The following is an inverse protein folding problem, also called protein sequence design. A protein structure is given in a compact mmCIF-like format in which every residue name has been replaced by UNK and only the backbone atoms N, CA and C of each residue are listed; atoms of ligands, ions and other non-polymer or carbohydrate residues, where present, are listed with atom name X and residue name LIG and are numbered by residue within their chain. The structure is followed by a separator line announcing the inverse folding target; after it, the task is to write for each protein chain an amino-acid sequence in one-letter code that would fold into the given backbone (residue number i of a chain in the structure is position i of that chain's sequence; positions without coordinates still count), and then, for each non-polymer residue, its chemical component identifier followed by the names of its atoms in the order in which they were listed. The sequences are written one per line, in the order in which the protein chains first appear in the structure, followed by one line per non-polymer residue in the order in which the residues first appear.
data_IF_228463457916
#
_entry.id   IF_228463457916
#
_cell.length_a   1.000
_cell.length_b   1.000
_cell.length_c   1.000
_cell.angle_alpha   90.00
_cell.angle_beta   90.00
_cell.angle_gamma   90.00
#
_symmetry.space_group_name_H-M   'P 1'
#
loop_
_entity.id
_entity.type
_entity.pdbx_description
1 polymer ?
#
# COMPACT_ATOMS: atom_id res chain seq x y z
N UNK A 1 -8.30 -7.12 -5.88
CA UNK A 1 -7.55 -8.20 -4.99
C UNK A 1 -6.18 -8.70 -4.86
N UNK A 2 -6.00 -9.39 -5.67
CA UNK A 2 -4.48 -10.04 -5.62
C UNK A 2 -3.75 -9.40 -6.14
N UNK A 3 -2.47 -8.99 -5.55
CA UNK A 3 -1.34 -7.96 -6.46
C UNK A 3 -0.09 -8.72 -6.68
N UNK A 4 0.00 -9.78 -6.69
CA UNK A 4 1.14 -10.10 -7.32
C UNK A 4 0.99 -11.02 -9.34
N UNK A 5 2.22 -11.23 -9.54
CA UNK A 5 2.12 -11.57 -11.13
C UNK A 5 1.23 -12.78 -11.11
N UNK A 6 0.26 -13.32 -11.90
CA UNK A 6 -0.56 -14.07 -12.53
C UNK A 6 0.00 -15.43 -12.57
N UNK A 7 1.69 -15.65 -12.72
CA UNK A 7 2.32 -16.85 -13.17
C UNK A 7 2.94 -17.28 -11.81
N UNK A 8 3.34 -16.34 -10.40
CA UNK A 8 3.45 -16.35 -9.33
C UNK A 8 2.06 -16.82 -8.46
N UNK A 9 0.77 -15.98 -8.61
CA UNK A 9 -0.28 -16.52 -7.86
C UNK A 9 -0.49 -18.25 -8.62
N UNK A 10 -0.69 -18.32 -9.20
CA UNK A 10 -1.13 -19.75 -9.64
C UNK A 10 -0.07 -20.87 -9.20
N UNK A 11 1.17 -20.39 -9.34
CA UNK A 11 2.13 -21.31 -8.50
C UNK A 11 1.90 -21.36 -7.07
N UNK A 12 2.00 -20.38 -6.48
CA UNK A 12 1.57 -20.43 -4.84
C UNK A 12 0.64 -20.50 -4.23
N UNK A 13 -1.11 -20.64 -5.14
CA UNK A 13 -1.86 -21.22 -5.05
C UNK A 13 -2.15 -22.72 -5.51
N UNK A 14 -1.16 -23.36 -6.14
CA UNK A 14 -1.14 -24.83 -6.89
C UNK A 14 -2.08 -24.69 -7.94
N UNK A 15 -2.16 -24.20 -8.73
CA UNK A 15 -3.39 -24.21 -9.66
C UNK A 15 -3.13 -24.86 -10.62
N UNK A 16 -4.15 -25.79 -11.38
CA UNK A 16 -3.53 -26.71 -12.59
C UNK A 16 -3.09 -25.88 -13.58
N UNK A 17 -3.97 -24.66 -14.13
CA UNK A 17 -3.59 -24.08 -15.44
C UNK A 17 -2.67 -22.95 -14.84
N UNK A 18 -1.14 -23.04 -15.70
CA UNK A 18 -0.03 -22.22 -15.05
C UNK A 18 -0.04 -21.41 -16.48
N UNK A 19 -0.17 -19.80 -16.04
CA UNK A 19 0.15 -18.98 -16.94
C UNK A 19 1.68 -19.11 -18.25
N UNK A 20 0.62 -19.29 -19.54
CA UNK A 20 1.63 -19.62 -20.59
C UNK A 20 2.90 -18.62 -20.83
N UNK A 21 3.59 -19.20 -21.74
CA UNK A 21 4.31 -18.16 -22.00
C UNK A 21 4.28 -17.84 -23.45
N UNK A 22 4.50 -16.17 -24.01
CA UNK A 22 4.27 -15.75 -24.96
C UNK A 22 5.14 -15.13 -25.51
N UNK A 23 5.53 -14.78 -26.70
CA UNK A 23 6.47 -14.02 -27.63
C UNK A 23 6.31 -12.47 -27.92
N UNK A 24 5.75 -12.00 -26.34
CA UNK A 24 5.13 -10.27 -26.73
C UNK A 24 5.65 -9.37 -27.65
N UNK A 25 7.37 -9.45 -28.09
CA UNK A 25 7.74 -8.84 -28.98
C UNK A 25 7.49 -8.84 -30.96
N UNK A 26 6.91 -10.26 -30.28
CA UNK A 26 6.89 -11.26 -32.50
C UNK A 26 5.57 -10.22 -33.24
N UNK A 27 4.84 -10.28 -32.37
CA UNK A 27 3.14 -9.57 -33.20
C UNK A 27 3.55 -7.92 -33.59
N UNK A 28 3.06 -7.96 -34.71
CA UNK A 28 3.33 -6.62 -35.11
C UNK A 28 1.88 -6.46 -36.37
N UNK A 29 1.86 -5.67 -37.06
CA UNK A 29 0.53 -5.06 -37.22
C UNK A 29 0.50 -5.95 -39.20
N UNK A 30 1.40 -6.26 -39.55
CA UNK A 30 1.73 -7.08 -40.93
C UNK A 30 1.66 -8.85 -40.48
N UNK A 31 1.60 -9.28 -39.73
CA UNK A 31 1.97 -10.85 -39.04
C UNK A 31 0.58 -11.36 -38.51
N UNK A 32 0.24 -10.60 -38.32
CA UNK A 32 -1.05 -11.31 -37.37
C UNK A 32 -1.82 -12.87 -37.84
N UNK A 33 -1.33 -13.21 -39.33
CA UNK A 33 -2.27 -14.31 -40.17
C UNK A 33 -0.87 -15.62 -40.10
N UNK A 34 0.48 -15.34 -39.34
CA UNK A 34 1.53 -15.63 -39.41
C UNK A 34 1.86 -17.22 -38.82
N UNK A 35 1.56 -17.64 -39.88
CA UNK A 35 2.21 -19.81 -39.80
C UNK A 35 3.17 -20.17 -40.11
N UNK A 36 4.35 -20.44 -39.34
CA UNK A 36 5.23 -20.77 -39.77
C UNK A 36 6.17 -21.20 -38.29
N UNK A 37 7.66 -21.20 -38.64
CA UNK A 37 8.69 -21.83 -37.26
C UNK A 37 8.22 -20.75 -36.18
N UNK A 38 8.38 -21.51 -35.37
CA UNK A 38 8.51 -20.60 -33.67
C UNK A 38 9.34 -19.23 -33.31
N UNK A 39 9.15 -18.32 -33.33
CA UNK A 39 9.24 -17.28 -33.07
C UNK A 39 10.98 -17.48 -32.23
N UNK A 40 12.16 -16.84 -32.60
CA UNK A 40 13.30 -16.66 -32.06
C UNK A 40 13.21 -16.49 -30.24
N UNK A 41 14.10 -16.68 -29.74
CA UNK A 41 14.05 -16.50 -28.54
C UNK A 41 13.86 -15.11 -27.96
N UNK A 42 14.53 -14.35 -28.75
CA UNK A 42 14.71 -12.50 -28.32
C UNK A 42 13.81 -11.92 -28.52
N UNK A 43 12.23 -12.56 -28.69
CA UNK A 43 11.01 -12.18 -28.82
C UNK A 43 10.41 -12.62 -27.33
N UNK A 44 10.90 -13.47 -26.79
CA UNK A 44 10.63 -13.60 -25.71
C UNK A 44 11.30 -13.19 -24.08
N UNK A 45 10.07 -13.06 -23.36
CA UNK A 45 11.00 -12.34 -22.09
C UNK A 45 11.64 -13.52 -21.06
N UNK A 46 13.25 -13.72 -20.89
CA UNK A 46 13.46 -14.07 -20.21
C UNK A 46 13.67 -14.57 -18.61
N UNK A 47 12.61 -13.45 -18.20
CA UNK A 47 11.86 -13.82 -17.16
C UNK A 47 10.79 -14.79 -16.98
N UNK A 48 10.28 -14.83 -18.05
CA UNK A 48 9.37 -15.58 -17.91
C UNK A 48 9.06 -17.58 -18.44
N UNK A 49 10.42 -17.51 -19.47
CA UNK A 49 11.12 -18.60 -19.90
C UNK A 49 12.45 -18.47 -20.18
N UNK A 50 12.90 -20.08 -19.51
CA UNK A 50 14.15 -20.31 -19.49
C UNK A 50 15.29 -20.39 -21.09
N UNK A 51 16.29 -20.59 -21.81
CA UNK A 51 16.36 -21.06 -22.85
C UNK A 51 16.54 -22.10 -23.19
N UNK A 52 16.77 -23.13 -22.20
CA UNK A 52 16.24 -24.65 -22.33
C UNK A 52 14.84 -24.68 -22.01
N UNK A 53 13.72 -24.32 -21.41
CA UNK A 53 12.48 -24.95 -21.85
C UNK A 53 11.91 -23.85 -23.12
N UNK A 54 12.63 -23.12 -23.75
CA UNK A 54 12.31 -22.25 -25.33
C UNK A 54 12.76 -23.62 -25.83
N UNK A 55 13.83 -24.25 -25.89
CA UNK A 55 14.67 -25.18 -26.91
C UNK A 55 13.30 -26.26 -26.93
N UNK A 56 12.65 -26.91 -26.12
CA UNK A 56 11.88 -27.69 -25.86
C UNK A 56 9.97 -27.06 -26.70
N UNK A 57 10.06 -26.08 -26.61
CA UNK A 57 8.69 -25.52 -27.90
C UNK A 57 8.73 -26.25 -28.97
N UNK A 58 7.41 -26.58 -29.45
CA UNK A 58 7.12 -27.08 -30.92
C UNK A 58 7.86 -26.21 -31.76
N UNK A 59 9.34 -26.77 -32.86
CA UNK A 59 9.58 -25.58 -33.81
C UNK A 59 8.94 -25.06 -34.90
N UNK A 60 7.77 -26.36 -35.45
CA UNK A 60 7.41 -25.79 -36.49
C UNK A 60 5.42 -25.62 -36.17
N UNK A 61 5.31 -25.35 -37.35
CA UNK A 61 3.57 -25.30 -37.53
C UNK A 61 2.70 -24.46 -36.49
N UNK A 62 3.92 -23.18 -35.85
CA UNK A 62 3.37 -22.18 -35.10
C UNK A 62 2.36 -21.11 -35.35
N UNK A 63 1.15 -21.33 -35.42
CA UNK A 63 0.36 -19.95 -35.50
C UNK A 63 -0.05 -19.46 -34.50
N UNK A 64 0.61 -17.93 -34.81
CA UNK A 64 0.43 -16.73 -34.50
C UNK A 64 -1.34 -16.47 -33.43
N UNK A 65 -2.08 -16.71 -34.02
CA UNK A 65 -3.51 -16.34 -33.91
C UNK A 65 -3.67 -17.61 -33.06
N UNK A 66 -3.58 -19.01 -33.24
CA UNK A 66 -3.88 -19.87 -32.28
C UNK A 66 -3.26 -20.12 -31.06
N UNK A 67 -1.75 -19.64 -31.36
CA UNK A 67 -0.78 -19.36 -29.61
C UNK A 67 -0.96 -18.49 -29.05
N UNK A 68 -1.92 -17.14 -29.77
CA UNK A 68 -2.34 -15.96 -28.71
C UNK A 68 -3.87 -16.23 -28.08
N UNK A 69 -4.56 -17.21 -28.62
CA UNK A 69 -5.76 -17.81 -28.45
C UNK A 69 -5.58 -18.77 -27.18
N UNK A 70 -4.90 -19.64 -27.01
CA UNK A 70 -4.42 -20.57 -26.29
C UNK A 70 -3.90 -19.77 -24.58
N UNK A 71 -2.37 -18.85 -24.91
CA UNK A 71 -1.77 -17.93 -24.19
C UNK A 71 -3.45 -16.91 -23.67
N UNK A 72 -4.14 -16.66 -24.38
CA UNK A 72 -5.37 -16.13 -23.57
C UNK A 72 -6.05 -16.77 -22.28
N UNK A 73 -7.03 -18.46 -23.31
CA UNK A 73 -7.39 -18.77 -22.42
C UNK A 73 -6.47 -19.19 -21.20
N UNK A 74 -5.62 -19.85 -21.42
CA UNK A 74 -4.16 -19.70 -20.17
C UNK A 74 -4.48 -18.99 -18.29
N UNK A 75 -4.32 -17.57 -19.54
CA UNK A 75 -4.48 -16.76 -18.42
C UNK A 75 -5.67 -16.53 -17.55
N UNK A 76 -7.17 -16.42 -18.65
CA UNK A 76 -8.56 -16.53 -18.16
C UNK A 76 -8.74 -17.49 -17.13
N UNK A 77 -7.88 -18.52 -17.51
CA UNK A 77 -8.47 -20.27 -16.56
C UNK A 77 -7.31 -20.04 -15.45
N UNK A 78 -6.23 -19.71 -15.51
CA UNK A 78 -5.65 -19.83 -14.20
C UNK A 78 -5.64 -18.68 -13.46
N UNK A 79 -6.28 -17.52 -13.88
CA UNK A 79 -6.94 -16.53 -12.80
C UNK A 79 -8.44 -16.92 -12.38
N UNK A 80 -8.88 -17.10 -13.25
CA UNK A 80 -10.26 -17.81 -12.26
C UNK A 80 -9.96 -19.04 -11.12
N UNK A 81 -9.34 -19.65 -11.05
CA UNK A 81 -8.56 -20.82 -10.44
C UNK A 81 -8.15 -20.54 -9.26
N UNK A 82 -6.80 -19.12 -9.45
CA UNK A 82 -6.63 -18.54 -8.30
C UNK A 82 -7.58 -18.10 -7.50
N UNK A 83 -8.59 -17.23 -8.20
CA UNK A 83 -9.75 -16.17 -7.35
C UNK A 83 -10.80 -17.61 -6.63
N UNK A 84 -11.07 -18.74 -7.50
CA UNK A 84 -11.79 -19.46 -6.56
C UNK A 84 -11.23 -20.07 -5.12
N UNK A 85 -10.09 -20.75 -5.40
CA UNK A 85 -9.02 -20.84 -4.60
C UNK A 85 -8.79 -19.95 -3.29
N UNK A 86 -8.80 -18.85 -3.43
CA UNK A 86 -8.55 -17.66 -2.71
C UNK A 86 -9.90 -17.61 -2.33
N UNK A 87 -10.87 -17.55 -2.87
CA UNK A 87 -12.62 -17.49 -1.94
C UNK A 87 -12.71 -18.65 -1.26
N UNK A 88 -12.68 -19.50 -1.61
CA UNK A 88 -12.42 -21.10 -0.74
C UNK A 88 -11.35 -20.71 0.62
N UNK A 89 -10.16 -20.07 0.41
CA UNK A 89 -9.45 -20.30 1.68
C UNK A 89 -9.83 -19.17 2.67
N UNK A 90 -10.00 -18.38 1.58
CA UNK A 90 -10.84 -16.82 3.00
C UNK A 90 -12.76 -16.97 3.40
N UNK A 91 -13.10 -17.85 2.69
CA UNK A 91 -14.51 -18.29 3.04
C UNK A 91 -13.95 -19.63 4.46
N UNK A 92 -13.26 -20.45 4.41
CA UNK A 92 -12.60 -21.34 5.42
C UNK A 92 -11.94 -20.88 6.62
N UNK A 93 -10.98 -19.71 6.66
CA UNK A 93 -10.82 -19.39 7.88
C UNK A 93 -11.46 -17.87 8.27
N UNK A 94 -12.60 -17.58 7.70
CA UNK A 94 -12.81 -15.99 8.18
C UNK A 94 -14.99 -16.43 8.18
N UNK A 95 -14.89 -17.33 7.14
CA UNK A 95 -16.47 -16.90 6.97
C UNK A 95 -17.25 -15.58 6.01
N UNK A 96 -16.13 -15.29 5.43
CA UNK A 96 -16.84 -14.05 4.71
C UNK A 96 -16.81 -14.59 3.30
N UNK A 97 -17.49 -13.83 2.28
CA UNK A 97 -17.33 -13.68 0.71
C UNK A 97 -16.50 -12.64 0.09
N UNK A 98 -15.34 -12.85 -0.72
CA UNK A 98 -14.68 -12.05 -1.69
C UNK A 98 -15.81 -11.28 -2.28
N UNK A 99 -16.28 -11.53 -2.30
CA UNK A 99 -17.35 -10.42 -3.10
C UNK A 99 -17.76 -9.30 -2.58
N UNK A 100 -18.09 -9.70 -1.47
CA UNK A 100 -18.47 -8.09 -0.29
C UNK A 100 -17.04 -7.50 -0.55
N UNK A 101 -16.02 -7.53 -1.00
CA UNK A 101 -14.87 -6.51 -0.75
C UNK A 101 -14.46 -6.08 -2.09
N UNK A 102 -13.90 -5.14 -2.98
CA UNK A 102 -13.10 -5.08 -4.07
C UNK A 102 -11.89 -5.07 -3.53
N UNK A 103 -11.42 -4.95 -2.55
CA UNK A 103 -9.80 -4.79 -2.52
C UNK A 103 -9.80 -5.92 -1.11
N UNK A 104 -8.34 -6.47 -0.81
CA UNK A 104 -7.73 -7.43 -0.15
C UNK A 104 -7.35 -6.42 1.32
N UNK A 105 -7.02 -5.29 1.05
CA UNK A 105 -7.55 -4.18 2.38
C UNK A 105 -8.89 -3.95 2.97
N UNK A 106 -9.86 -3.62 2.51
CA UNK A 106 -11.20 -3.85 2.12
C UNK A 106 -11.70 -5.18 3.06
N UNK A 107 -11.18 -6.29 2.08
CA UNK A 107 -11.48 -7.89 3.31
C UNK A 107 -11.05 -7.78 4.61
N UNK A 108 -9.60 -8.05 4.46
CA UNK A 108 -8.54 -7.86 5.68
C UNK A 108 -9.33 -7.34 6.84
N UNK A 109 -9.72 -6.17 6.53
CA UNK A 109 -10.12 -4.83 7.21
C UNK A 109 -11.85 -5.58 8.08
N UNK A 110 -12.52 -6.31 7.16
CA UNK A 110 -13.92 -6.67 7.36
C UNK A 110 -13.83 -7.94 8.51
N UNK A 111 -12.73 -9.12 7.86
CA UNK A 111 -12.01 -9.78 8.70
C UNK A 111 -11.87 -9.62 9.91
N UNK A 112 -10.83 -8.51 10.29
CA UNK A 112 -10.54 -7.94 11.69
C UNK A 112 -11.97 -7.55 12.24
N UNK A 113 -12.54 -6.67 11.66
CA UNK A 113 -14.09 -6.47 12.35
C UNK A 113 -14.97 -7.02 12.88
N UNK A 114 -15.24 -8.34 11.81
CA UNK A 114 -16.14 -9.03 12.10
C UNK A 114 -15.64 -9.84 12.92
N UNK A 115 -14.55 -10.65 13.43
CA UNK A 115 -14.10 -11.61 13.84
C UNK A 115 -13.02 -11.74 14.85
N UNK A 116 -12.60 -10.10 14.63
CA UNK A 116 -11.11 -10.15 15.92
C UNK A 116 -11.49 -8.86 16.87
N UNK A 117 -12.74 -7.86 16.75
CA UNK A 117 -12.29 -6.40 17.41
C UNK A 117 -13.77 -6.71 18.42
N UNK A 118 -12.73 -7.22 19.81
CA UNK A 118 -13.83 -7.47 20.87
C UNK A 118 -14.47 -6.43 21.27
N UNK A 119 -15.40 -6.60 21.96
CA UNK A 119 -16.44 -5.59 22.75
C UNK A 119 -16.70 -4.28 22.67
N UNK A 120 -16.78 -3.33 23.21
CA UNK A 120 -16.58 -1.71 23.33
C UNK A 120 -15.56 -1.20 22.54
N UNK A 121 -14.62 -1.82 22.11
CA UNK A 121 -13.26 -1.48 21.51
C UNK A 121 -13.79 -1.19 19.87
N UNK A 122 -14.24 0.61 19.64
CA UNK A 122 -14.27 1.38 18.82
C UNK A 122 -13.05 1.69 18.02
N UNK A 123 -12.63 1.41 16.71
CA UNK A 123 -11.57 2.64 15.91
C UNK A 123 -12.36 3.70 15.62
N UNK A 124 -11.67 4.81 16.37
CA UNK A 124 -12.22 6.09 16.11
C UNK A 124 -11.83 6.96 14.98
N UNK A 125 -12.69 7.69 14.18
CA UNK A 125 -11.96 7.98 13.51
C UNK A 125 -11.89 9.76 13.70
N UNK A 126 -10.26 9.78 13.49
CA UNK A 126 -9.64 10.87 13.87
C UNK A 126 -10.48 12.16 13.79
N UNK A 127 -10.17 13.29 13.93
CA UNK A 127 -10.21 14.96 14.08
C UNK A 127 -9.56 15.31 12.73
N UNK A 128 -9.60 16.13 11.77
CA UNK A 128 -9.02 16.50 10.21
C UNK A 128 -7.91 17.44 11.07
N UNK A 129 -7.80 18.13 11.99
CA UNK A 129 -6.81 18.95 11.84
C UNK A 129 -5.64 17.91 13.54
N UNK A 130 -6.29 16.76 14.21
CA UNK A 130 -5.25 15.93 14.19
C UNK A 130 -4.63 14.74 13.25
N UNK A 131 -5.07 14.81 12.68
CA UNK A 131 -5.04 13.95 11.58
C UNK A 131 -3.30 14.13 10.93
N UNK A 132 -2.89 15.76 10.44
CA UNK A 132 -1.61 15.40 9.82
C UNK A 132 -0.74 15.73 10.77
N UNK A 133 -0.53 15.81 12.29
CA UNK A 133 0.42 15.30 13.12
C UNK A 133 0.75 14.15 13.54
N UNK A 134 -0.49 13.52 13.73
CA UNK A 134 -0.54 12.02 13.62
C UNK A 134 0.04 11.10 12.36
N UNK A 135 -0.14 12.03 11.28
CA UNK A 135 0.51 11.68 9.96
C UNK A 135 1.79 11.82 9.45
N UNK A 136 2.24 12.82 10.36
CA UNK A 136 3.39 13.21 10.08
C UNK A 136 4.77 12.73 10.83
N UNK A 137 4.13 12.07 12.00
CA UNK A 137 5.15 10.72 12.61
C UNK A 137 4.85 9.21 12.25
N UNK A 138 4.06 8.86 11.02
CA UNK A 138 3.77 7.78 10.38
C UNK A 138 5.45 7.82 8.85
N UNK A 139 6.04 6.91 9.15
CA UNK A 139 7.16 6.55 8.38
C UNK A 139 7.16 5.41 7.80
N UNK A 140 7.65 4.59 7.00
CA UNK A 140 7.93 3.56 6.62
C UNK A 140 9.12 2.77 6.89
N UNK A 141 9.09 1.89 6.98
CA UNK A 141 9.89 0.73 7.24
C UNK A 141 11.46 0.92 6.73
N UNK A 142 12.17 0.57 8.18
CA UNK A 142 13.66 0.60 7.65
C UNK A 142 14.07 -0.56 6.63
N UNK A 143 15.01 -0.42 6.32
CA UNK A 143 15.33 -1.62 5.56
C UNK A 143 16.48 -2.39 5.94
N UNK A 144 16.47 -2.11 7.27
CA UNK A 144 17.53 -3.15 8.07
C UNK A 144 16.91 -3.99 9.01
N UNK A 145 18.05 -5.01 9.44
CA UNK A 145 17.54 -6.06 10.30
C UNK A 145 16.87 -5.98 11.48
N UNK A 146 15.86 -5.28 11.59
CA UNK A 146 14.94 -5.35 12.18
C UNK A 146 13.92 -6.31 12.13
N UNK A 147 13.23 -7.28 13.34
CA UNK A 147 11.90 -8.00 12.76
C UNK A 147 10.65 -7.15 13.27
N UNK A 148 9.61 -7.53 12.32
CA UNK A 148 8.51 -6.61 12.62
C UNK A 148 7.85 -7.26 13.29
N UNK A 149 7.58 -6.75 14.84
CA UNK A 149 6.18 -7.75 15.67
C UNK A 149 5.22 -6.47 15.89
N UNK A 150 5.23 -5.50 15.15
CA UNK A 150 4.77 -3.68 15.95
C UNK A 150 3.47 -4.32 15.94
N UNK A 151 2.61 -5.57 15.56
CA UNK A 151 1.35 -4.99 15.88
C UNK A 151 0.83 -5.82 16.84
N UNK A 152 1.93 -6.73 17.65
CA UNK A 152 1.44 -7.70 18.72
C UNK A 152 1.80 -6.86 20.08
N UNK A 153 2.51 -5.50 19.88
CA UNK A 153 2.36 -4.22 20.84
C UNK A 153 1.40 -3.50 21.36
N UNK A 154 1.71 -2.92 22.16
CA UNK A 154 0.11 -1.81 22.81
C UNK A 154 -0.35 -1.06 21.58
N UNK A 155 -1.20 -0.89 21.23
CA UNK A 155 -1.75 -0.08 20.27
C UNK A 155 -2.71 1.23 20.76
N UNK A 156 -2.15 2.54 20.10
CA UNK A 156 -3.68 3.44 20.50
C UNK A 156 -4.97 2.97 19.93
N UNK A 157 -5.27 3.31 20.85
CA UNK A 157 -6.97 3.74 20.73
C UNK A 157 -7.81 4.93 21.13
N UNK A 158 -9.11 4.32 20.74
CA UNK A 158 -10.13 5.74 21.26
C UNK A 158 -9.36 7.22 20.61
N UNK A 159 -10.05 8.75 21.37
CA UNK A 159 -9.76 9.39 20.57
C UNK A 159 -9.01 9.67 21.08
N UNK A 160 -7.63 10.93 20.09
CA UNK A 160 -6.41 11.54 20.51
C UNK A 160 -7.15 12.66 21.02
N UNK A 161 -6.63 12.50 22.20
CA UNK A 161 -6.43 13.97 23.29
C UNK A 161 -4.98 14.71 23.21
N UNK A 162 -5.13 16.07 22.68
CA UNK A 162 -4.05 16.85 22.62
C UNK A 162 -3.47 17.11 24.71
N UNK A 163 -2.17 17.19 24.88
CA UNK A 163 -1.48 17.62 26.36
C UNK A 163 -0.45 17.76 26.24
N UNK A 164 -0.44 18.80 27.39
CA UNK A 164 0.78 19.56 27.47
C UNK A 164 2.06 19.17 28.39
N UNK A 165 1.53 17.81 28.64
CA UNK A 165 2.35 16.99 29.42
C UNK A 165 3.70 16.57 28.99
N UNK A 166 4.99 16.94 29.69
CA UNK A 166 5.96 17.00 29.22
C UNK A 166 7.29 15.89 29.65
N UNK A 167 6.17 15.07 30.90
CA UNK A 167 7.16 13.52 30.76
C UNK A 167 6.72 12.74 29.79
N UNK A 168 7.54 12.73 29.05
CA UNK A 168 8.17 11.30 28.05
C UNK A 168 7.40 9.99 28.38
N UNK A 169 7.59 9.49 29.99
CA UNK A 169 7.16 8.15 30.49
C UNK A 169 5.36 8.41 30.79
N UNK A 170 5.19 9.63 30.98
CA UNK A 170 3.61 9.23 30.81
C UNK A 170 3.20 9.64 30.07
N UNK A 171 3.05 9.38 28.43
CA UNK A 171 2.98 9.57 27.22
C UNK A 171 2.77 8.12 26.87
N UNK A 172 1.20 8.27 25.99
CA UNK A 172 1.14 6.87 25.18
C UNK A 172 0.34 7.80 24.22
N UNK A 173 1.25 7.81 22.82
CA UNK A 173 0.67 8.24 21.45
C UNK A 173 2.00 9.01 20.97
N UNK A 174 1.58 10.32 20.15
CA UNK A 174 2.09 10.87 19.56
C UNK A 174 2.85 12.10 19.61
N UNK A 175 4.06 12.57 19.52
CA UNK A 175 5.09 13.57 20.50
C UNK A 175 5.49 14.02 19.67
N UNK A 176 5.53 15.55 19.40
CA UNK A 176 6.54 16.32 18.93
C UNK A 176 7.47 16.41 19.99
N UNK A 177 8.75 16.49 19.29
CA UNK A 177 9.91 16.46 20.55
C UNK A 177 11.15 17.48 20.03
N UNK A 178 11.66 18.31 20.59
CA UNK A 178 13.32 18.05 19.65
C UNK A 178 14.13 16.95 20.27
N UNK A 179 15.25 16.31 19.65
CA UNK A 179 15.91 15.51 19.79
C UNK A 179 17.05 15.83 19.36
N UNK A 180 18.10 14.97 20.38
CA UNK A 180 19.58 15.61 20.03
C UNK A 180 20.16 13.70 20.09
N UNK A 181 20.29 13.35 18.62
CA UNK A 181 21.01 12.29 18.65
C UNK A 181 22.63 12.14 19.73
N UNK A 182 22.66 11.21 19.99
CA UNK A 182 24.42 10.97 20.43
C UNK A 182 25.75 10.68 19.20
N UNK A 183 26.84 11.43 19.41
CA UNK A 183 27.65 11.80 18.44
C UNK A 183 27.92 10.21 18.01
N UNK A 184 28.27 9.28 19.15
CA UNK A 184 29.21 7.73 19.20
C UNK A 184 28.06 7.09 18.89
N UNK A 185 26.92 7.19 18.39
CA UNK A 185 25.97 6.28 18.16
C UNK A 185 25.92 5.19 16.20
N UNK A 186 27.01 4.47 15.67
CA UNK A 186 26.60 3.79 14.81
C UNK A 186 25.28 3.86 13.76
N UNK A 187 24.81 3.32 14.62
CA UNK A 187 23.24 3.43 13.52
C UNK A 187 22.28 3.98 14.38
N UNK A 188 21.68 5.24 13.74
CA UNK A 188 20.65 5.98 14.54
C UNK A 188 19.64 5.61 14.03
N UNK A 189 18.76 5.63 15.08
CA UNK A 189 17.19 5.03 14.76
C UNK A 189 16.11 5.79 14.79
N UNK A 190 16.06 7.07 14.96
CA UNK A 190 14.74 7.51 14.35
C UNK A 190 14.95 8.32 12.80
N UNK A 191 13.79 7.88 12.08
CA UNK A 191 14.17 7.95 10.87
C UNK A 191 13.50 9.92 10.79
N UNK A 192 13.68 10.86 9.62
CA UNK A 192 13.63 11.72 9.61
C UNK A 192 13.57 12.31 7.78
N UNK A 193 12.46 13.06 7.79
CA UNK A 193 11.89 13.40 5.81
C UNK A 193 12.50 14.69 5.85
N UNK A 194 13.88 14.28 4.85
CA UNK A 194 14.23 15.49 4.40
C UNK A 194 13.64 16.34 3.17
N UNK A 195 13.83 17.62 2.86
CA UNK A 195 13.04 18.65 2.37
C UNK A 195 12.47 18.25 1.03
N UNK A 196 13.64 17.42 0.54
CA UNK A 196 13.39 16.85 -0.68
C UNK A 196 12.45 15.22 -0.73
N UNK A 197 11.94 15.28 0.36
CA UNK A 197 10.90 13.79 0.67
C UNK A 197 12.10 12.90 0.76
N UNK A 198 13.18 13.18 0.84
CA UNK A 198 13.98 11.08 1.52
C UNK A 198 13.87 11.06 2.58
N UNK A 199 13.99 9.68 2.99
CA UNK A 199 14.07 9.37 4.24
C UNK A 199 15.33 8.85 4.96
N UNK A 200 15.87 9.26 5.96
CA UNK A 200 17.07 9.36 6.42
C UNK A 200 17.34 9.24 7.89
N UNK A 201 18.22 8.40 8.28
CA UNK A 201 17.96 8.66 10.16
C UNK A 201 19.35 9.46 10.34
N UNK A 202 19.51 10.48 10.38
CA UNK A 202 20.38 11.54 10.85
C UNK A 202 20.95 11.35 12.51
N UNK A 203 22.19 11.90 12.62
CA UNK A 203 22.68 12.41 13.50
C UNK A 203 22.68 13.94 13.90
N UNK A 204 22.82 14.55 14.90
CA UNK A 204 22.29 15.86 15.33
C UNK A 204 21.17 16.39 16.04
N UNK A 205 20.82 17.15 15.56
CA UNK A 205 19.67 17.80 16.41
C UNK A 205 18.54 18.16 15.45
N UNK A 206 17.63 18.01 16.03
CA UNK A 206 16.15 18.15 14.88
C UNK A 206 14.48 17.86 15.78
N UNK A 207 13.65 18.73 15.30
CA UNK A 207 12.17 18.92 16.03
C UNK A 207 11.20 17.66 14.68
N UNK A 208 10.61 16.65 15.08
CA UNK A 208 9.67 16.32 14.44
C UNK A 208 8.92 15.55 15.05
N UNK A 209 7.49 14.79 14.38
CA UNK A 209 7.26 14.04 15.34
C UNK A 209 7.24 12.44 14.81
N UNK A 210 7.21 11.85 16.45
CA UNK A 210 7.28 10.21 16.52
C UNK A 210 6.36 9.34 17.36
N UNK A 211 6.16 8.15 17.19
CA UNK A 211 5.29 7.74 18.55
C UNK A 211 6.04 7.72 19.78
N UNK A 212 5.32 7.78 20.79
CA UNK A 212 6.03 7.86 21.92
C UNK A 212 7.04 6.97 22.16
N UNK A 213 6.57 5.46 22.20
CA UNK A 213 7.55 4.33 22.29
C UNK A 213 9.00 4.33 21.40
N UNK A 214 8.63 4.99 20.55
CA UNK A 214 9.84 4.68 19.86
C UNK A 214 10.66 5.79 20.04
N UNK A 215 10.64 7.08 20.62
CA UNK A 215 11.03 7.95 21.82
C UNK A 215 11.87 6.92 22.57
N UNK A 216 11.33 6.55 23.62
CA UNK A 216 11.73 5.77 24.74
C UNK A 216 12.52 4.78 24.18
N UNK A 217 12.43 3.65 23.56
CA UNK A 217 13.54 3.33 22.59
C UNK A 217 14.79 4.29 22.67
N UNK A 218 14.55 5.72 21.74
CA UNK A 218 15.18 6.34 21.15
C UNK A 218 16.50 6.94 22.77
N UNK A 219 16.08 7.17 23.62
CA UNK A 219 16.14 7.53 25.41
C UNK A 219 17.12 6.18 25.31
N UNK A 220 17.11 4.91 25.82
CA UNK A 220 17.58 4.01 25.77
C UNK A 220 18.77 3.74 24.43
N UNK A 221 19.14 4.13 23.86
CA UNK A 221 20.11 4.25 22.89
C UNK A 221 21.29 5.86 23.30
N UNK A 222 20.41 6.63 24.42
CA UNK A 222 21.40 8.04 24.26
C UNK A 222 20.91 8.50 23.78
N UNK A 223 19.71 9.08 23.07
CA UNK A 223 19.48 10.38 22.99
C UNK A 223 19.23 11.35 24.01
N UNK A 224 19.13 13.01 23.65
CA UNK A 224 17.93 13.23 24.91
C UNK A 224 16.92 13.54 23.70
N UNK A 225 16.02 13.83 24.46
CA UNK A 225 14.17 13.54 24.27
C UNK A 225 13.31 15.12 24.75
N UNK A 226 13.56 16.53 24.34
CA UNK A 226 12.88 17.59 24.94
C UNK A 226 10.88 17.50 24.45
N UNK A 227 10.41 16.90 25.66
CA UNK A 227 8.65 16.85 24.52
C UNK A 227 8.47 18.33 24.46
N UNK A 228 7.87 18.67 23.22
CA UNK A 228 7.29 19.97 22.37
C UNK A 228 5.65 19.84 23.31
N UNK A 229 5.27 19.30 22.86
CA UNK A 229 3.55 18.35 23.02
C UNK A 229 3.18 17.48 22.02
N UNK A 230 2.14 16.55 22.66
CA UNK A 230 1.39 15.57 22.73
C UNK A 230 0.13 15.28 22.34
N UNK A 231 -0.20 14.48 20.92
CA UNK A 231 -1.52 13.93 20.92
C UNK A 231 -1.45 11.88 21.88
N UNK A 232 -2.27 12.06 22.94
CA UNK A 232 -2.38 10.74 23.95
C UNK A 232 -3.55 10.16 23.31
N UNK A 233 -3.45 8.85 23.45
CA UNK A 233 -4.03 7.90 23.32
C UNK A 233 -4.48 7.08 24.07
N UNK A 234 -5.80 6.23 24.55
CA UNK A 234 -6.01 4.69 25.22
C UNK A 234 -5.19 3.81 24.43
N UNK A 235 -4.53 3.15 25.81
CA UNK A 235 -3.61 1.83 25.22
C UNK A 235 -4.17 0.77 25.51
N UNK A 236 -4.03 0.03 24.01
CA UNK A 236 -5.10 -1.51 24.39
C UNK A 236 -3.87 -2.61 23.45
N UNK A 237 -3.55 -3.41 24.95
CA UNK A 237 -3.15 -4.43 24.81
C UNK A 237 -3.34 -5.41 24.26
N UNK A 238 -2.82 -5.84 23.21
CA UNK A 238 -3.07 -7.87 21.96
C UNK A 238 -4.41 -7.17 21.48
N UNK A 239 -4.79 -5.98 21.18
CA UNK A 239 -5.94 -5.45 20.07
C UNK A 239 -5.98 -6.39 18.54
N UNK A 240 -4.59 -6.52 17.92
CA UNK A 240 -4.30 -7.49 16.81
C UNK A 240 -3.83 -9.09 17.16
N UNK A 241 -3.69 -9.29 18.44
CA UNK A 241 -3.00 -10.72 18.65
C UNK A 241 -3.59 -11.71 17.92
N UNK A 242 -5.02 -11.90 18.25
CA UNK A 242 -5.49 -12.93 18.15
C UNK A 242 -5.69 -13.33 16.00
N UNK A 243 -5.34 -11.88 15.68
CA UNK A 243 -5.31 -11.68 14.34
C UNK A 243 -3.98 -11.97 13.68
N UNK A 244 -3.16 -11.57 14.16
CA UNK A 244 -1.63 -11.73 13.60
C UNK A 244 -1.33 -13.20 13.99
N UNK A 245 -1.33 -13.62 15.30
CA UNK A 245 -1.55 -14.91 15.56
C UNK A 245 -2.09 -16.20 14.72
N UNK A 246 -3.15 -15.70 14.23
CA UNK A 246 -3.58 -16.83 13.32
C UNK A 246 -3.11 -16.89 12.39
N UNK A 247 -2.82 -15.76 11.46
CA UNK A 247 -2.40 -15.91 10.46
C UNK A 247 -1.31 -16.29 10.01
N UNK A 248 -0.19 -15.39 11.26
CA UNK A 248 0.97 -15.63 11.11
C UNK A 248 1.85 -17.49 11.28
N UNK A 249 0.50 -18.37 12.33
CA UNK A 249 0.86 -19.25 12.78
C UNK A 249 0.46 -20.53 11.20
N UNK A 250 -0.43 -20.00 10.29
CA UNK A 250 -0.80 -20.43 9.01
C UNK A 250 0.15 -20.26 8.65
N UNK A 251 0.82 -18.93 8.14
CA UNK A 251 1.52 -18.69 6.89
C UNK A 251 2.93 -19.46 7.34
N UNK A 252 3.26 -19.98 8.65
CA UNK A 252 4.30 -20.73 9.27
C UNK A 252 4.43 -22.07 8.80
N UNK A 253 3.06 -22.62 8.81
CA UNK A 253 2.82 -24.28 8.42
C UNK A 253 1.98 -24.69 7.66
N UNK A 254 1.57 -23.87 7.06
CA UNK A 254 0.52 -24.55 6.15
C UNK A 254 1.53 -24.29 4.55
N UNK A 255 1.28 -24.68 3.40
CA UNK A 255 1.84 -24.59 2.11
C UNK A 255 0.50 -23.71 0.67
N UNK A 256 0.82 -23.51 -0.23
CA UNK A 256 -0.15 -23.15 -1.08
C UNK A 256 -1.25 -22.31 -0.93
N UNK A 257 -2.28 -22.10 -1.11
CA UNK A 257 -3.75 -21.17 -1.42
C UNK A 257 -3.43 -20.92 0.13
N UNK A 258 -3.56 -21.64 1.51
CA UNK A 258 -4.01 -21.04 2.67
C UNK A 258 -2.69 -20.44 3.05
N UNK A 259 -1.54 -20.54 2.83
CA UNK A 259 -0.70 -19.83 3.27
C UNK A 259 0.07 -18.53 1.96
N UNK A 260 -0.88 -18.55 0.91
CA UNK A 260 -0.82 -17.41 0.17
C UNK A 260 -1.71 -16.37 0.83
N UNK A 261 -3.00 -16.68 0.93
CA UNK A 261 -3.98 -16.14 1.76
C UNK A 261 -3.89 -15.66 3.34
N UNK A 262 -2.97 -16.36 3.96
CA UNK A 262 -2.92 -15.92 5.27
C UNK A 262 -1.81 -14.65 5.17
N UNK A 263 -0.66 -14.53 4.43
CA UNK A 263 0.22 -13.91 4.07
C UNK A 263 -0.13 -12.29 3.44
N UNK A 264 -1.35 -12.56 2.68
CA UNK A 264 -1.97 -11.24 1.82
C UNK A 264 -2.81 -10.85 3.09
N UNK A 265 -3.51 -11.19 3.77
CA UNK A 265 -3.89 -10.76 4.93
C UNK A 265 -3.50 -9.71 6.08
N UNK A 266 -2.44 -10.64 6.29
CA UNK A 266 -1.40 -10.16 7.42
C UNK A 266 -0.94 -8.46 6.90
N UNK A 267 -0.54 -8.43 5.65
CA UNK A 267 0.02 -7.21 4.97
C UNK A 267 -1.20 -6.30 4.57
N UNK A 268 -2.39 -6.84 4.54
CA UNK A 268 -3.22 -5.90 3.93
C UNK A 268 -3.88 -4.59 4.91
N UNK A 269 -4.17 -6.01 6.22
CA UNK A 269 -4.55 -5.19 7.14
C UNK A 269 -3.59 -3.80 7.24
N UNK A 270 -2.72 -4.06 7.81
CA UNK A 270 -1.60 -3.05 8.25
C UNK A 270 -1.40 -1.96 7.03
N UNK A 271 -1.42 -2.33 6.03
CA UNK A 271 -1.70 -1.43 5.00
C UNK A 271 -2.96 0.05 4.86
N UNK A 272 -4.52 -1.08 5.19
CA UNK A 272 -5.38 -0.40 5.68
C UNK A 272 -5.25 0.60 6.99
N UNK A 273 -4.80 0.48 7.74
CA UNK A 273 -4.69 1.09 9.03
C UNK A 273 -4.02 2.32 8.47
N UNK A 274 -3.22 2.96 7.48
CA UNK A 274 -2.25 3.38 7.37
C UNK A 274 -2.23 4.48 6.19
N UNK A 275 -3.95 4.01 6.09
CA UNK A 275 -4.11 4.83 4.75
C UNK A 275 -4.44 6.20 4.70
N UNK A 276 -4.09 6.94 3.85
CA UNK A 276 -4.52 8.43 4.10
C UNK A 276 -6.28 8.98 3.82
N UNK A 277 -6.84 9.39 4.41
CA UNK A 277 -8.00 9.85 4.17
C UNK A 277 -8.66 10.46 3.12
N UNK A 278 -7.57 11.49 2.47
CA UNK A 278 -7.62 12.39 1.66
C UNK A 278 -7.38 11.20 -0.01
N UNK A 279 -8.00 11.05 -1.20
CA UNK A 279 -7.24 10.83 -1.96
C UNK A 279 -7.53 11.85 -3.22
N UNK A 280 -6.21 11.93 -3.56
CA UNK A 280 -6.04 12.77 -4.96
C UNK A 280 -7.44 11.89 -6.08
N UNK A 281 -7.49 12.73 -7.39
CA UNK A 281 -8.20 12.73 -8.44
C UNK A 281 -7.32 12.79 -9.45
N UNK A 282 -7.77 11.84 -10.58
CA UNK A 282 -6.99 12.24 -11.43
C UNK A 282 -8.19 11.96 -12.94
N UNK A 283 -8.42 13.68 -13.17
CA UNK A 283 -9.51 13.93 -14.35
C UNK A 283 -8.69 14.34 -15.90
N UNK A 284 -9.30 13.68 -17.09
CA UNK A 284 -9.37 14.34 -17.99
C UNK A 284 -10.17 15.68 -18.12
N UNK A 285 -9.59 16.58 -18.37
CA UNK A 285 -10.85 17.94 -18.03
C UNK A 285 -10.18 18.84 -19.44
N UNK A 286 -10.96 19.81 -20.03
CA UNK A 286 -10.66 20.43 -21.06
C UNK A 286 -9.34 21.68 -20.27
N UNK A 287 -8.86 22.60 -21.07
CA UNK A 287 -7.79 23.75 -20.38
C UNK A 287 -8.40 24.66 -19.33
N UNK A 288 -9.72 25.17 -19.74
CA UNK A 288 -10.44 26.05 -18.79
C UNK A 288 -11.08 25.51 -17.20
N UNK A 289 -11.26 23.86 -18.06
CA UNK A 289 -11.29 23.34 -16.15
C UNK A 289 -10.44 23.25 -15.52
N UNK A 290 -9.39 22.81 -16.08
CA UNK A 290 -7.94 22.47 -15.48
C UNK A 290 -7.30 23.87 -14.29
N UNK A 291 -7.59 25.69 -15.25
CA UNK A 291 -7.10 26.61 -14.78
C UNK A 291 -8.17 27.02 -13.65
N UNK A 292 -9.44 26.22 -13.25
CA UNK A 292 -10.31 26.40 -12.15
C UNK A 292 -10.17 25.64 -11.37
N UNK A 293 -9.29 24.24 -11.27
CA UNK A 293 -8.77 23.13 -10.51
C UNK A 293 -7.38 23.95 -10.20
N UNK A 294 -6.69 24.29 -10.47
CA UNK A 294 -5.52 24.79 -10.54
C UNK A 294 -5.32 25.47 -9.31
N UNK A 295 -6.35 26.96 -9.46
CA UNK A 295 -7.22 27.89 -9.00
C UNK A 295 -7.23 27.73 -7.45
N UNK A 296 -8.20 26.30 -7.31
CA UNK A 296 -8.83 25.79 -5.60
C UNK A 296 -7.85 24.69 -5.47
N UNK A 297 -7.39 23.70 -5.96
CA UNK A 297 -6.90 22.42 -5.20
C UNK A 297 -5.24 22.42 -5.48
N UNK A 298 -4.83 21.83 -4.60
CA UNK A 298 -3.37 21.43 -4.42
C UNK A 298 -3.14 20.51 -5.87
N UNK A 299 -3.12 20.72 -6.95
CA UNK A 299 -2.90 19.77 -8.11
C UNK A 299 -0.82 19.25 -7.88
N UNK A 300 -0.62 18.08 -7.69
CA UNK A 300 0.02 17.11 -7.90
C UNK A 300 0.85 17.26 -9.01
N UNK A 301 0.20 16.39 -10.04
CA UNK A 301 0.53 16.37 -11.43
C UNK A 301 -0.55 17.03 -12.68
N UNK A 302 0.48 17.73 -13.34
CA UNK A 302 -0.64 18.29 -14.48
C UNK A 302 0.45 17.81 -15.75
N UNK A 303 -0.59 16.84 -16.99
CA UNK A 303 0.12 16.69 -18.35
C UNK A 303 -0.84 17.08 -19.81
N UNK A 304 -0.62 17.96 -20.44
CA UNK A 304 -1.20 18.12 -21.70
C UNK A 304 -1.64 17.09 -22.14
N UNK A 305 -2.21 16.54 -22.90
CA UNK A 305 -2.04 15.87 -23.49
C UNK A 305 -2.31 15.47 -25.22
N UNK A 306 -3.39 16.98 -25.11
CA UNK A 306 -3.40 17.50 -26.91
C UNK A 306 -3.41 18.88 -26.69
N UNK A 307 -2.84 19.76 -27.10
CA UNK A 307 -2.39 21.30 -27.12
C UNK A 307 -3.94 21.39 -27.93
N UNK A 308 -4.37 21.08 -29.52
CA UNK A 308 -5.07 20.98 -30.29
C UNK A 308 -6.35 21.18 -29.96
N UNK A 309 -7.05 19.91 -29.12
CA UNK A 309 -7.92 20.13 -28.31
C UNK A 309 -8.29 20.40 -27.28
N UNK A 310 -7.31 21.28 -26.51
CA UNK A 310 -6.91 21.92 -25.05
C UNK A 310 -7.62 20.29 -24.12
N UNK A 311 -6.91 19.61 -24.01
CA UNK A 311 -7.16 18.15 -23.15
C UNK A 311 -5.98 18.05 -22.44
N UNK A 312 -6.12 18.25 -21.10
CA UNK A 312 -5.41 18.00 -19.77
C UNK A 312 -5.90 16.93 -18.90
N UNK A 313 -4.70 16.07 -18.44
CA UNK A 313 -4.84 15.22 -16.89
C UNK A 313 -4.83 16.13 -16.50
N UNK A 314 -5.12 16.02 -14.81
CA UNK A 314 -4.85 16.90 -13.76
C UNK A 314 -4.93 15.51 -13.15
N UNK A 315 -3.98 15.69 -12.10
CA UNK A 315 -4.24 14.98 -10.69
C UNK A 315 -3.90 15.86 -9.56
N UNK A 316 -5.30 16.00 -8.55
CA UNK A 316 -4.91 17.06 -7.67
C UNK A 316 -5.77 16.29 -6.31
N UNK A 317 -5.46 16.99 -4.97
CA UNK A 317 -6.13 16.92 -3.89
C UNK A 317 -7.66 17.08 -4.03
N UNK A 318 -8.59 16.27 -3.49
CA UNK A 318 -10.17 16.63 -3.20
C UNK A 318 -10.18 17.63 -2.07
N UNK A 319 -9.45 17.99 -1.14
CA UNK A 319 -10.05 19.08 -0.35
C UNK A 319 -9.32 20.32 -1.27
N UNK A 320 -10.19 21.05 -0.95
CA UNK A 320 -9.47 22.44 -1.54
C UNK A 320 -8.52 23.33 -0.46
N UNK A 321 -7.63 23.52 -1.48
CA UNK A 321 -6.65 24.93 -0.69
C UNK A 321 -7.02 25.64 0.10
N UNK A 322 -6.83 25.80 1.79
CA UNK A 322 -7.16 26.68 1.99
C UNK A 322 -6.39 28.17 1.90
N UNK A 323 -5.03 27.98 1.55
CA UNK A 323 -4.47 29.25 1.09
C UNK A 323 -4.94 29.56 -0.38
N UNK A 324 -4.97 28.56 -1.32
CA UNK A 324 -5.68 29.53 -2.17
C UNK A 324 -7.26 30.15 -2.57
N UNK A 325 -8.22 29.38 -1.89
CA UNK A 325 -9.43 29.48 -1.42
C UNK A 325 -9.54 30.91 -0.96
N UNK A 326 -8.61 31.32 0.00
CA UNK A 326 -8.51 32.53 0.40
C UNK A 326 -8.59 33.79 -0.52
N UNK A 327 -7.61 33.39 -1.43
CA UNK A 327 -7.28 34.28 -2.24
C UNK A 327 -8.89 34.86 -3.39
N UNK A 328 -9.71 34.01 -3.52
CA UNK A 328 -10.78 33.62 -4.60
C UNK A 328 -11.81 34.11 -4.17
N UNK A 329 -11.79 34.39 -3.08
CA UNK A 329 -13.30 34.79 -2.32
C UNK A 329 -14.83 35.53 -2.93
N UNK A 330 -14.10 35.51 -4.20
CA UNK A 330 -15.70 36.46 -5.30
C UNK A 330 -16.01 35.83 -5.95
N UNK A 331 -15.87 33.89 -6.02
CA UNK A 331 -16.83 33.12 -6.61
C UNK A 331 -16.61 31.64 -5.96
N UNK A 332 -17.54 31.44 -5.27
CA UNK A 332 -18.33 30.25 -4.87
C UNK A 332 -18.88 29.65 -5.90
N UNK A 333 -18.71 29.19 -6.69
CA UNK A 333 -20.02 28.26 -8.17
C UNK A 333 -19.68 26.69 -7.12
N UNK A 334 -21.17 26.61 -6.45
CA UNK A 334 -20.81 25.03 -6.05
C UNK A 334 -21.19 23.88 -7.41
N UNK A 335 -20.38 23.94 -7.44
CA UNK A 335 -20.47 22.14 -8.37
C UNK A 335 -21.27 21.28 -7.77
N UNK A 336 -21.92 20.55 -7.97
CA UNK A 336 -22.85 19.31 -7.35
C UNK A 336 -22.58 18.11 -7.94
N UNK A 337 -22.70 16.96 -6.82
CA UNK A 337 -21.30 15.94 -6.56
C UNK A 337 -22.06 14.78 -7.80
#
# INVERSE_FOLDING_TARGET
MLSFPLRKLAKSFEVDTIKGVFPYRFPNGENFTYVGTKPSYDFYNSKDISLEEYKLLNPNDWDLKLETLRYLESDVRSLYEVIMKFAESVYELEKLNITDSLTIASLAFNAFKANYLKGNTYLSKIRSDLHNEIRSAYYGGRVEVYKPHGMLNPMPTGNGVLTGEKDLNKLFGIVKANIVCPDDLYCPILPYRTKKGGLICPTGSWTDWYFSEELKMAVSYGYTVEVVKAVVFDKNDGLFDDYVNKYYNIKSHETGPKRATAKSMLVSLYGRMGLRPTFDVTRLVTTDVAEGIMKNYDVTDSYILNEDKKLEILRYSTIPSEDKAKVNNNLIIRLEL
#
